data_IF_069573767205
#
_entry.id   IF_069573767205
#
_cell.length_a   1.000
_cell.length_b   1.000
_cell.length_c   1.000
_cell.angle_alpha   90.00
_cell.angle_beta   90.00
_cell.angle_gamma   90.00
#
_symmetry.space_group_name_H-M   'P 1'
#
loop_
_entity.id
_entity.type
_entity.pdbx_description
1 polymer ?
#
# COMPACT_ATOMS: atom_id res chain seq x y z
N UNK A 1 8.73 -19.32 24.41
CA UNK A 1 8.81 -17.70 24.54
C UNK A 1 8.73 -16.78 23.48
N UNK A 2 9.90 -16.56 22.76
CA UNK A 2 11.06 -15.81 21.96
C UNK A 2 10.57 -16.66 20.44
N UNK A 3 10.37 -18.06 20.66
CA UNK A 3 10.33 -19.07 19.03
C UNK A 3 8.57 -18.74 18.97
N UNK A 4 7.92 -18.90 20.07
CA UNK A 4 6.79 -19.10 19.99
C UNK A 4 5.58 -18.04 19.34
N UNK A 5 6.95 -16.81 19.57
CA UNK A 5 6.20 -15.46 19.03
C UNK A 5 6.49 -15.40 17.90
N UNK A 6 8.35 -16.18 17.75
CA UNK A 6 8.19 -16.20 16.14
C UNK A 6 7.37 -17.06 15.84
N UNK A 7 6.89 -17.99 16.16
CA UNK A 7 5.57 -19.21 15.49
C UNK A 7 4.21 -18.03 14.67
N UNK A 8 3.79 -17.10 16.24
CA UNK A 8 2.95 -16.58 16.43
C UNK A 8 3.16 -15.38 15.12
N UNK A 9 4.19 -14.80 14.83
CA UNK A 9 4.02 -14.23 13.92
C UNK A 9 4.48 -14.73 12.24
N UNK A 10 4.76 -16.05 12.50
CA UNK A 10 4.46 -16.73 11.23
C UNK A 10 5.87 -17.00 10.74
N UNK A 11 6.64 -16.48 11.29
CA UNK A 11 8.05 -16.82 11.12
C UNK A 11 8.28 -17.92 11.83
N UNK A 12 8.64 -19.37 11.00
CA UNK A 12 9.30 -20.34 11.75
C UNK A 12 11.11 -20.29 11.36
N UNK A 13 11.54 -20.85 12.49
CA UNK A 13 12.73 -20.82 12.69
C UNK A 13 13.26 -22.32 11.78
N UNK A 14 14.86 -22.32 10.79
CA UNK A 14 15.50 -21.26 10.17
C UNK A 14 15.35 -21.48 8.86
N UNK A 15 15.29 -20.09 8.03
CA UNK A 15 16.22 -20.09 6.63
C UNK A 15 15.52 -20.43 5.68
N UNK A 16 14.20 -20.42 5.25
CA UNK A 16 13.59 -19.92 4.15
C UNK A 16 12.17 -18.97 4.16
N UNK A 17 12.52 -17.52 4.67
CA UNK A 17 11.89 -16.46 4.05
C UNK A 17 12.43 -15.91 3.01
N UNK A 18 11.78 -15.61 1.79
CA UNK A 18 12.16 -14.85 0.86
C UNK A 18 12.90 -13.55 0.37
N UNK A 19 12.44 -13.03 1.80
CA UNK A 19 12.68 -11.29 2.17
C UNK A 19 13.59 -11.46 3.47
N UNK A 20 13.75 -12.20 4.24
CA UNK A 20 14.54 -12.25 5.47
C UNK A 20 16.12 -13.16 5.83
N UNK A 21 16.68 -12.98 6.72
CA UNK A 21 17.73 -13.79 7.24
C UNK A 21 16.87 -13.62 8.80
N UNK A 22 16.81 -14.17 9.41
CA UNK A 22 16.84 -14.66 10.97
C UNK A 22 17.40 -15.19 11.55
N UNK A 23 18.32 -15.09 12.48
CA UNK A 23 19.23 -15.65 13.51
C UNK A 23 19.16 -15.27 15.36
N UNK A 24 18.33 -16.74 15.34
CA UNK A 24 18.23 -16.71 16.83
C UNK A 24 19.75 -16.95 17.65
N UNK A 25 19.66 -15.67 18.23
CA UNK A 25 21.12 -15.71 19.01
C UNK A 25 22.51 -15.81 18.37
N UNK A 26 23.30 -14.83 18.10
CA UNK A 26 24.52 -14.74 17.32
C UNK A 26 24.49 -14.95 15.53
N UNK A 27 25.37 -14.43 14.91
CA UNK A 27 25.08 -15.08 13.75
C UNK A 27 26.73 -15.21 13.65
N UNK A 28 26.83 -16.44 12.70
CA UNK A 28 27.93 -16.84 11.98
C UNK A 28 28.49 -16.92 10.48
N UNK A 29 27.60 -16.25 9.94
CA UNK A 29 27.57 -16.07 8.32
C UNK A 29 27.42 -14.97 8.02
N UNK A 30 26.35 -13.66 8.67
CA UNK A 30 26.37 -12.51 8.37
C UNK A 30 27.46 -11.23 9.16
N UNK A 31 28.66 -11.32 8.02
CA UNK A 31 29.62 -10.48 8.86
C UNK A 31 29.31 -8.99 9.21
N UNK A 32 28.47 -8.89 8.51
CA UNK A 32 27.83 -6.90 9.44
C UNK A 32 27.20 -7.35 10.55
N UNK A 33 26.01 -8.14 10.96
CA UNK A 33 25.89 -8.30 12.15
C UNK A 33 26.48 -8.89 12.83
N UNK A 34 27.25 -9.82 12.31
CA UNK A 34 28.69 -10.40 13.50
C UNK A 34 29.91 -8.68 14.09
N UNK A 35 29.77 -8.22 13.16
CA UNK A 35 30.74 -7.11 13.41
C UNK A 35 29.88 -6.39 14.51
N UNK A 36 28.74 -5.41 14.39
CA UNK A 36 27.64 -4.88 14.84
C UNK A 36 27.68 -5.69 16.40
N UNK A 37 27.37 -6.87 16.37
CA UNK A 37 27.39 -7.34 17.67
C UNK A 37 28.80 -7.79 18.27
N UNK A 38 29.69 -7.38 17.75
CA UNK A 38 30.96 -7.63 18.57
C UNK A 38 31.68 -5.91 18.96
N UNK A 39 30.90 -5.31 18.57
CA UNK A 39 30.64 -3.57 19.22
C UNK A 39 29.79 -3.56 20.81
N UNK A 40 29.48 -4.39 20.11
CA UNK A 40 28.51 -4.79 21.90
C UNK A 40 28.99 -5.24 22.70
N UNK A 41 29.27 -3.90 23.80
CA UNK A 41 30.15 -4.68 25.31
C UNK A 41 29.57 -5.07 26.44
N UNK A 42 30.04 -5.97 26.78
CA UNK A 42 28.93 -6.13 28.26
C UNK A 42 28.91 -5.10 29.20
N UNK A 43 27.82 -4.96 29.91
CA UNK A 43 27.42 -4.75 31.50
C UNK A 43 28.49 -5.49 32.58
N UNK A 44 29.09 -5.15 33.54
CA UNK A 44 30.21 -5.79 34.23
C UNK A 44 29.27 -7.11 34.75
N UNK A 45 29.93 -8.22 34.33
CA UNK A 45 30.20 -9.21 34.83
C UNK A 45 29.86 -10.65 34.11
N UNK A 46 29.95 -11.03 33.13
CA UNK A 46 29.65 -12.33 32.34
C UNK A 46 30.41 -12.63 31.13
N UNK A 47 31.42 -13.59 31.77
CA UNK A 47 32.28 -13.88 30.09
C UNK A 47 31.93 -14.59 28.82
N UNK A 48 30.70 -13.83 28.09
CA UNK A 48 31.02 -13.80 26.53
C UNK A 48 30.01 -12.04 26.28
N UNK A 49 30.17 -11.59 25.04
CA UNK A 49 29.41 -10.85 24.20
C UNK A 49 27.81 -10.96 24.50
N UNK A 50 26.95 -10.45 24.83
CA UNK A 50 25.43 -10.54 24.31
C UNK A 50 25.06 -10.17 22.59
N UNK A 51 23.77 -10.63 22.71
CA UNK A 51 22.93 -10.85 21.71
C UNK A 51 21.81 -10.49 22.00
N UNK A 52 21.04 -10.29 21.09
CA UNK A 52 19.63 -10.28 21.36
C UNK A 52 19.14 -11.33 21.04
N UNK A 53 17.85 -11.62 21.56
CA UNK A 53 17.47 -13.36 21.36
C UNK A 53 16.91 -13.44 20.44
N UNK A 54 16.48 -12.37 19.13
CA UNK A 54 16.35 -13.02 17.84
C UNK A 54 16.94 -10.79 17.09
N UNK A 55 17.63 -11.61 16.21
CA UNK A 55 18.10 -10.25 14.98
C UNK A 55 17.31 -10.66 13.58
N UNK A 56 16.29 -9.81 12.55
CA UNK A 56 15.75 -9.90 11.70
C UNK A 56 16.26 -9.10 11.00
N UNK A 57 16.73 -9.58 9.86
CA UNK A 57 17.14 -8.34 8.77
C UNK A 57 16.93 -8.76 7.62
N UNK A 58 16.38 -7.99 6.96
CA UNK A 58 15.95 -7.50 5.43
C UNK A 58 16.94 -8.00 4.27
N UNK A 59 16.55 -8.96 3.57
CA UNK A 59 18.19 -9.24 2.80
C UNK A 59 19.02 -8.04 1.59
N UNK A 60 17.71 -7.51 1.44
CA UNK A 60 17.96 -6.46 0.18
C UNK A 60 17.65 -4.97 1.12
N UNK A 61 17.44 -4.90 2.20
CA UNK A 61 17.07 -3.62 2.89
C UNK A 61 18.02 -3.33 4.10
N UNK A 62 18.10 -2.17 4.32
CA UNK A 62 19.16 -1.24 5.16
C UNK A 62 17.65 -1.67 6.51
N UNK A 63 17.02 -2.55 6.86
CA UNK A 63 16.20 -2.79 8.06
C UNK A 63 16.45 -3.75 8.85
N UNK A 64 16.61 -3.61 9.86
CA UNK A 64 16.20 -4.59 11.23
C UNK A 64 15.10 -4.97 12.25
N UNK A 65 14.69 -6.41 12.39
CA UNK A 65 14.15 -6.38 13.69
C UNK A 65 14.96 -6.94 14.46
N UNK A 66 15.08 -6.19 15.61
CA UNK A 66 15.46 -6.42 17.33
C UNK A 66 14.36 -7.06 17.96
N UNK A 67 14.75 -8.16 18.71
CA UNK A 67 13.74 -9.01 19.46
C UNK A 67 14.18 -9.70 20.92
N UNK A 68 13.91 -9.09 22.15
CA UNK A 68 14.26 -9.26 23.38
C UNK A 68 13.51 -9.50 24.43
N UNK A 69 13.55 -10.83 24.91
CA UNK A 69 12.68 -11.61 25.69
C UNK A 69 13.09 -11.94 26.97
N UNK A 70 12.16 -11.69 28.13
CA UNK A 70 12.10 -12.17 29.45
C UNK A 70 11.33 -12.82 30.12
N UNK A 71 11.49 -14.07 31.08
CA UNK A 71 9.93 -15.04 31.33
C UNK A 71 9.13 -13.97 32.35
N UNK A 72 9.97 -13.22 33.39
CA UNK A 72 9.06 -12.49 34.34
C UNK A 72 8.59 -10.91 34.19
N UNK A 73 7.42 -10.61 34.87
CA UNK A 73 7.12 -9.27 34.14
C UNK A 73 7.74 -8.50 35.25
N UNK A 74 8.56 -8.18 36.30
CA UNK A 74 9.32 -7.43 37.05
C UNK A 74 10.94 -7.44 36.08
N UNK A 75 11.28 -8.15 34.97
CA UNK A 75 12.33 -8.13 34.22
C UNK A 75 12.41 -7.34 33.02
N UNK A 76 10.92 -6.65 32.65
CA UNK A 76 10.32 -6.32 31.56
C UNK A 76 11.47 -4.73 31.43
N UNK A 77 11.33 -3.77 32.50
CA UNK A 77 12.17 -2.91 32.43
C UNK A 77 12.65 -2.32 34.08
N UNK A 78 13.46 -1.66 33.49
CA UNK A 78 14.46 -1.01 34.76
C UNK A 78 13.99 -0.17 35.66
N UNK A 79 14.02 0.31 36.71
CA UNK A 79 13.35 1.36 37.55
C UNK A 79 14.31 2.63 36.97
N UNK A 80 15.21 2.18 36.62
CA UNK A 80 16.45 3.48 36.15
C UNK A 80 16.98 3.73 34.89
N UNK A 81 16.01 2.79 34.01
CA UNK A 81 15.98 3.24 32.51
C UNK A 81 16.05 4.28 31.87
N UNK A 82 15.85 5.82 32.42
CA UNK A 82 15.78 7.33 32.00
C UNK A 82 17.63 7.71 32.15
N UNK A 83 18.27 7.06 33.16
CA UNK A 83 19.67 7.34 34.05
C UNK A 83 20.53 6.12 33.19
N UNK A 84 20.21 4.87 33.76
CA UNK A 84 21.67 4.03 33.60
C UNK A 84 20.79 2.96 32.52
N UNK A 85 21.23 2.14 31.52
CA UNK A 85 20.36 0.73 31.26
C UNK A 85 20.69 -0.32 31.74
N UNK A 86 20.03 -1.50 32.30
CA UNK A 86 20.56 -2.41 32.90
C UNK A 86 20.37 -3.91 31.82
N UNK A 87 20.87 -3.94 30.27
CA UNK A 87 20.56 -4.71 29.67
C UNK A 87 20.09 -5.98 29.81
N UNK A 88 21.60 -6.77 30.82
CA UNK A 88 21.39 -7.75 31.52
C UNK A 88 20.09 -8.12 32.04
N UNK A 89 19.51 -7.63 32.60
CA UNK A 89 18.39 -8.28 33.60
C UNK A 89 17.40 -7.76 32.90
N UNK A 90 16.64 -6.81 32.51
CA UNK A 90 15.51 -5.91 31.75
C UNK A 90 15.84 -5.83 30.17
N UNK A 91 14.52 -6.85 29.73
CA UNK A 91 14.33 -7.05 27.91
C UNK A 91 14.52 -5.95 26.92
N UNK A 92 13.54 -4.87 27.73
CA UNK A 92 13.71 -3.11 27.18
C UNK A 92 14.94 -2.38 27.01
N UNK A 93 15.78 -2.42 28.69
CA UNK A 93 17.14 -1.84 28.55
C UNK A 93 17.51 -2.97 27.34
N UNK A 94 17.92 -3.95 27.30
CA UNK A 94 18.56 -5.04 26.25
C UNK A 94 17.79 -4.48 24.87
N UNK A 95 16.84 -3.92 24.43
CA UNK A 95 16.47 -4.27 23.51
C UNK A 95 16.87 -2.90 23.01
N UNK A 96 17.19 -1.81 23.97
CA UNK A 96 17.59 0.07 23.23
C UNK A 96 19.23 -0.39 23.63
N UNK A 97 19.81 -1.46 24.20
CA UNK A 97 21.55 -1.12 24.17
C UNK A 97 21.62 -1.88 23.14
N UNK A 98 20.90 -2.65 22.21
CA UNK A 98 21.46 -3.06 21.02
C UNK A 98 21.27 -2.48 19.79
N UNK A 99 20.00 -1.46 19.82
CA UNK A 99 19.39 -0.29 18.98
C UNK A 99 20.21 0.55 18.76
N UNK A 100 21.59 0.61 19.89
CA UNK A 100 21.91 1.93 19.64
C UNK A 100 23.41 1.87 18.54
N UNK A 101 23.84 0.87 19.00
CA UNK A 101 24.47 -0.07 17.55
C UNK A 101 24.19 -0.77 16.21
N UNK A 102 22.71 -1.12 16.08
CA UNK A 102 22.30 -1.47 14.86
C UNK A 102 21.75 -0.23 14.23
N UNK A 103 21.38 1.43 15.07
CA UNK A 103 20.89 2.57 13.94
C UNK A 103 22.19 3.21 13.43
N UNK A 104 23.52 2.66 13.51
CA UNK A 104 24.37 3.53 12.45
C UNK A 104 24.24 2.61 11.34
N UNK A 105 23.57 1.74 10.99
CA UNK A 105 23.93 0.84 9.93
C UNK A 105 22.84 0.34 9.46
N UNK A 106 21.24 0.42 10.39
CA UNK A 106 19.65 -0.03 9.49
C UNK A 106 19.04 0.67 10.16
N UNK A 107 17.79 0.85 9.57
CA UNK A 107 16.98 1.18 10.48
C UNK A 107 16.45 0.28 11.36
N UNK A 108 16.05 0.74 12.63
CA UNK A 108 16.35 -0.59 13.48
C UNK A 108 15.00 -0.38 14.08
N UNK A 109 14.15 -1.51 14.46
CA UNK A 109 12.71 -1.92 14.79
C UNK A 109 12.70 -2.89 16.30
N UNK A 110 12.01 -2.56 17.14
CA UNK A 110 12.43 -3.29 18.42
C UNK A 110 11.36 -3.57 18.64
N UNK A 111 11.41 -5.01 19.40
CA UNK A 111 10.37 -5.74 20.24
C UNK A 111 10.39 -6.33 21.51
N UNK A 112 9.74 -5.67 22.66
CA UNK A 112 10.51 -6.33 24.24
C UNK A 112 9.63 -7.21 24.58
N UNK A 113 9.28 -8.40 24.95
CA UNK A 113 9.05 -9.29 25.19
C UNK A 113 8.64 -9.67 26.51
N UNK A 114 7.68 -9.84 27.72
CA UNK A 114 7.65 -10.15 29.34
C UNK A 114 6.58 -11.35 29.36
N UNK A 115 6.69 -12.79 29.49
CA UNK A 115 5.84 -13.24 29.64
C UNK A 115 4.82 -13.61 28.45
N UNK A 116 3.32 -13.32 28.65
CA UNK A 116 2.39 -13.30 27.80
C UNK A 116 2.47 -12.15 27.95
N UNK A 117 2.63 -10.78 28.22
CA UNK A 117 2.62 -9.28 27.85
C UNK A 117 3.91 -8.96 26.67
N UNK A 118 3.59 -8.41 26.10
CA UNK A 118 4.47 -7.52 24.70
C UNK A 118 4.35 -6.51 24.75
N UNK A 119 5.64 -5.64 24.32
CA UNK A 119 5.40 -4.18 24.64
C UNK A 119 6.52 -3.96 23.19
N UNK A 120 6.13 -3.30 22.55
CA UNK A 120 6.91 -3.17 20.80
C UNK A 120 7.29 -1.28 21.16
N UNK A 121 8.62 -1.24 20.42
CA UNK A 121 9.19 -0.14 20.38
C UNK A 121 9.60 0.31 18.81
N UNK A 122 8.73 1.35 18.18
CA UNK A 122 9.40 2.62 17.43
C UNK A 122 11.00 3.31 17.70
N UNK A 123 12.09 3.09 17.22
CA UNK A 123 13.07 3.68 18.00
C UNK A 123 13.39 5.10 17.17
N UNK A 124 12.51 5.74 16.31
CA UNK A 124 12.43 6.99 15.89
C UNK A 124 11.80 8.00 17.00
N UNK A 125 10.92 7.21 17.73
CA UNK A 125 10.00 8.47 18.70
C UNK A 125 9.38 7.60 19.76
N UNK A 126 10.26 7.33 21.19
CA UNK A 126 9.89 6.86 22.25
C UNK A 126 8.58 7.28 22.58
N UNK A 127 7.54 6.47 22.38
CA UNK A 127 6.19 6.60 22.75
C UNK A 127 5.95 5.23 22.90
N UNK A 128 5.62 4.83 24.70
CA UNK A 128 4.67 3.45 25.25
C UNK A 128 3.53 3.54 24.43
N UNK A 129 3.23 2.42 23.34
CA UNK A 129 2.13 1.99 23.06
C UNK A 129 1.77 0.45 23.74
N UNK A 130 0.70 0.38 23.87
CA UNK A 130 0.27 -0.43 24.86
C UNK A 130 -0.61 -2.07 24.37
N UNK A 131 -0.84 -2.18 22.90
CA UNK A 131 -1.57 -3.39 22.15
C UNK A 131 -1.00 -3.72 21.12
N UNK A 132 -0.30 -5.13 21.25
CA UNK A 132 0.24 -5.81 20.34
C UNK A 132 -0.50 -6.08 18.64
N UNK A 133 -1.91 -5.79 18.59
CA UNK A 133 -2.35 -5.40 17.28
C UNK A 133 -1.80 -4.68 16.02
N UNK A 134 -1.38 -3.68 16.97
CA UNK A 134 -0.85 -2.55 16.07
C UNK A 134 0.30 -2.68 15.36
N UNK A 135 1.22 -3.75 15.84
CA UNK A 135 2.49 -4.44 15.18
C UNK A 135 2.49 -4.75 13.51
N UNK A 136 1.49 -5.87 13.68
CA UNK A 136 1.62 -6.34 12.68
C UNK A 136 1.28 -5.32 11.60
N UNK A 137 0.37 -4.78 11.60
CA UNK A 137 0.19 -3.13 11.28
C UNK A 137 1.45 -2.20 10.89
N UNK A 138 2.20 -1.57 11.55
CA UNK A 138 3.39 -1.50 11.49
C UNK A 138 4.30 -2.05 10.52
N UNK A 139 4.05 -3.28 10.64
CA UNK A 139 4.93 -4.43 9.35
C UNK A 139 4.28 -4.05 8.06
N UNK A 140 3.35 -3.97 7.88
CA UNK A 140 2.98 -3.82 6.41
C UNK A 140 3.23 -2.33 6.33
N UNK A 141 2.85 -1.00 6.85
CA UNK A 141 3.02 -0.13 6.10
C UNK A 141 4.83 0.38 5.98
N UNK A 142 5.72 -0.19 7.12
CA UNK A 142 7.58 0.08 6.83
C UNK A 142 8.46 -0.81 5.70
N UNK A 143 7.08 -2.03 4.99
CA UNK A 143 7.54 -2.74 3.96
C UNK A 143 7.80 -1.46 3.23
N UNK A 144 9.21 -0.63 2.09
CA UNK A 144 8.39 0.36 1.46
C UNK A 144 7.92 -0.02 0.59
N UNK A 145 6.61 0.78 0.08
CA UNK A 145 5.80 0.90 -0.76
C UNK A 145 7.11 1.36 -1.86
N UNK A 146 6.62 0.52 -2.97
CA UNK A 146 8.09 0.91 -3.90
C UNK A 146 8.03 2.14 -4.38
N UNK A 147 8.83 3.48 -3.46
CA UNK A 147 8.48 4.77 -4.19
C UNK A 147 9.09 4.36 -5.44
N UNK A 148 8.75 3.81 -6.45
CA UNK A 148 8.72 3.82 -7.74
C UNK A 148 8.97 5.60 -8.29
N UNK A 149 9.91 6.01 -8.64
CA UNK A 149 10.50 7.83 -8.61
C UNK A 149 8.96 8.20 -9.53
N UNK A 150 8.66 6.95 -10.36
CA UNK A 150 7.85 7.44 -11.36
C UNK A 150 6.45 6.16 -11.92
N UNK A 151 5.79 6.54 -12.43
CA UNK A 151 4.52 5.63 -13.23
C UNK A 151 5.36 4.88 -14.31
N UNK A 152 5.61 3.68 -13.81
CA UNK A 152 6.08 2.85 -14.97
C UNK A 152 4.64 2.30 -15.89
N UNK A 153 4.73 2.91 -16.49
CA UNK A 153 3.47 2.74 -17.63
C UNK A 153 3.51 1.39 -18.10
N UNK A 154 4.38 0.61 -18.46
CA UNK A 154 4.71 -0.80 -19.07
C UNK A 154 4.21 -1.95 -17.72
N UNK A 155 5.02 -1.60 -16.68
CA UNK A 155 4.16 -2.57 -15.78
C UNK A 155 3.11 -2.64 -15.51
N UNK A 156 2.55 -1.23 -15.51
CA UNK A 156 1.19 -1.25 -15.43
C UNK A 156 0.18 -1.77 -16.36
N UNK A 157 0.60 -1.76 -17.35
CA UNK A 157 -0.02 -2.44 -18.88
C UNK A 157 0.16 -4.06 -18.81
N UNK A 158 1.12 -4.58 -18.04
CA UNK A 158 1.87 -6.00 -17.52
C UNK A 158 0.90 -6.42 -16.62
N UNK A 159 0.80 -5.46 -15.47
CA UNK A 159 -0.29 -6.29 -14.70
C UNK A 159 -1.45 -6.26 -14.90
N UNK A 160 -2.08 -5.22 -15.71
CA UNK A 160 -3.34 -5.09 -16.30
C UNK A 160 -3.65 -6.44 -17.70
N UNK A 161 -2.99 -6.89 -18.16
CA UNK A 161 -2.84 -7.83 -19.03
C UNK A 161 -3.01 -9.25 -18.00
N UNK A 162 -2.31 -9.52 -17.32
CA UNK A 162 -2.31 -10.86 -16.22
C UNK A 162 -3.39 -10.16 -15.79
N UNK A 163 -4.26 -9.09 -14.91
CA UNK A 163 -4.68 -9.49 -14.60
C UNK A 163 -6.57 -9.09 -15.26
N UNK A 164 -6.62 -8.93 -16.89
CA UNK A 164 -7.28 -9.74 -17.68
C UNK A 164 -7.34 -10.92 -17.84
N UNK A 165 -6.48 -11.63 -17.87
CA UNK A 165 -6.83 -13.17 -18.05
C UNK A 165 -7.33 -13.78 -16.49
N UNK A 166 -6.61 -13.54 -15.59
CA UNK A 166 -7.38 -13.78 -14.37
C UNK A 166 -8.94 -13.37 -14.00
N UNK A 167 -9.26 -11.97 -14.60
CA UNK A 167 -10.59 -11.87 -13.93
C UNK A 167 -11.70 -12.52 -14.95
N UNK A 168 -11.05 -12.30 -16.61
CA UNK A 168 -12.01 -13.06 -17.37
C UNK A 168 -11.92 -14.96 -17.40
N UNK A 169 -11.07 -15.61 -17.33
CA UNK A 169 -11.13 -16.88 -17.38
C UNK A 169 -11.23 -17.27 -16.12
N UNK A 170 -11.00 -16.39 -14.54
CA UNK A 170 -11.33 -16.98 -13.53
C UNK A 170 -12.66 -16.55 -13.06
N UNK A 171 -13.22 -15.26 -13.35
CA UNK A 171 -14.75 -14.55 -12.73
C UNK A 171 -15.40 -14.47 -13.68
N UNK A 172 -15.33 -14.30 -15.52
CA UNK A 172 -16.00 -14.09 -15.86
C UNK A 172 -16.68 -13.03 -16.18
N UNK A 173 -15.73 -11.80 -15.28
CA UNK A 173 -16.32 -10.72 -15.89
C UNK A 173 -16.36 -10.15 -17.68
N UNK A 174 -17.61 -9.90 -18.48
CA UNK A 174 -17.56 -9.21 -19.65
C UNK A 174 -16.37 -7.65 -19.67
N UNK A 175 -16.03 -7.40 -21.14
CA UNK A 175 -15.03 -6.61 -21.38
C UNK A 175 -15.65 -5.19 -20.74
N UNK A 176 -16.99 -4.66 -20.65
CA UNK A 176 -17.19 -3.48 -20.00
C UNK A 176 -17.35 -4.01 -18.91
N UNK A 177 -17.14 -4.75 -17.69
CA UNK A 177 -17.38 -4.77 -16.41
C UNK A 177 -16.17 -4.93 -16.03
N UNK A 178 -14.95 -5.62 -16.82
CA UNK A 178 -13.95 -5.36 -15.49
C UNK A 178 -13.15 -4.35 -15.50
N UNK A 179 -13.27 -2.69 -16.20
CA UNK A 179 -12.64 -1.62 -15.87
C UNK A 179 -13.55 -1.10 -14.37
N UNK A 180 -15.02 -1.38 -14.22
CA UNK A 180 -15.31 -1.10 -12.74
C UNK A 180 -15.30 -2.02 -11.78
N UNK A 181 -15.04 -3.50 -12.00
CA UNK A 181 -14.08 -4.45 -11.28
C UNK A 181 -13.14 -3.73 -10.81
N UNK A 182 -12.00 -3.19 -11.57
CA UNK A 182 -10.65 -2.84 -11.02
C UNK A 182 -11.09 -1.87 -10.20
N UNK A 183 -12.11 -0.79 -10.85
CA UNK A 183 -12.02 0.91 -9.65
C UNK A 183 -12.66 0.62 -8.23
N UNK A 184 -13.38 -0.08 -8.48
CA UNK A 184 -14.21 -1.07 -7.27
C UNK A 184 -12.94 -1.55 -6.27
N UNK A 185 -11.91 -2.27 -6.79
CA UNK A 185 -10.90 -2.87 -5.86
C UNK A 185 -10.05 -1.59 -5.85
N UNK A 186 -9.60 -0.75 -6.63
CA UNK A 186 -8.63 0.13 -6.07
C UNK A 186 -9.27 1.02 -5.06
N UNK A 187 -10.59 1.58 -5.39
CA UNK A 187 -11.73 2.56 -4.35
C UNK A 187 -11.48 2.29 -3.02
N UNK A 188 -12.18 0.59 -2.89
CA UNK A 188 -12.17 -0.16 -1.72
C UNK A 188 -11.00 0.35 -0.57
N UNK A 189 -9.89 -0.30 -1.07
CA UNK A 189 -8.30 -0.30 -1.14
C UNK A 189 -7.65 1.46 -0.80
N UNK A 190 -8.78 2.25 -1.42
CA UNK A 190 -8.19 3.46 -0.49
C UNK A 190 -9.04 3.69 0.87
N UNK A 191 -9.89 3.09 1.53
CA UNK A 191 -10.44 2.93 2.80
C UNK A 191 -9.33 2.03 3.19
N UNK A 192 -8.31 2.39 4.54
CA UNK A 192 -7.01 2.18 5.43
C UNK A 192 -7.50 0.75 6.38
N UNK A 193 -8.34 0.55 6.89
CA UNK A 193 -9.09 -0.13 7.42
C UNK A 193 -9.52 -1.91 6.41
N UNK A 194 -10.10 -1.67 5.42
CA UNK A 194 -10.07 -2.41 4.18
C UNK A 194 -8.71 -3.12 3.56
N UNK A 195 -7.82 -1.95 2.97
CA UNK A 195 -6.81 -2.01 2.45
C UNK A 195 -5.40 -3.09 3.57
N UNK A 196 -5.92 -2.46 4.78
CA UNK A 196 -4.53 -3.30 6.30
C UNK A 196 -5.12 -5.03 6.52
N UNK A 197 -6.50 -5.23 6.10
CA UNK A 197 -7.61 -5.96 6.50
C UNK A 197 -8.00 -7.20 5.57
N UNK A 198 -8.14 -6.58 4.59
CA UNK A 198 -9.40 -7.21 3.67
C UNK A 198 -9.09 -9.04 4.05
N UNK A 199 -7.72 -9.42 3.63
CA UNK A 199 -7.40 -10.54 3.69
C UNK A 199 -7.91 -11.77 4.86
N UNK A 200 -7.77 -10.99 6.12
CA UNK A 200 -7.99 -11.40 7.53
C UNK A 200 -9.62 -11.43 7.94
N UNK A 201 -10.23 -10.30 7.19
CA UNK A 201 -12.08 -10.45 7.13
C UNK A 201 -12.91 -11.45 6.92
N UNK A 202 -13.50 -12.07 7.62
CA UNK A 202 -14.45 -13.45 7.16
C UNK A 202 -15.07 -13.22 6.30
N UNK A 203 -16.17 -11.65 5.73
CA UNK A 203 -16.46 -11.86 4.72
C UNK A 203 -15.86 -10.59 4.03
N UNK A 204 -14.69 -10.75 2.69
CA UNK A 204 -13.97 -9.81 2.39
C UNK A 204 -15.22 -8.95 1.09
N UNK A 205 -16.42 -9.81 0.84
CA UNK A 205 -16.97 -9.09 -0.11
C UNK A 205 -17.68 -8.25 0.47
N UNK A 206 -18.63 -8.85 1.79
CA UNK A 206 -19.46 -7.00 2.52
C UNK A 206 -18.14 -5.98 3.27
N UNK A 207 -17.41 -6.58 3.26
CA UNK A 207 -16.13 -5.41 4.09
C UNK A 207 -15.45 -5.21 2.46
N UNK A 208 -15.45 -5.22 1.67
CA UNK A 208 -15.46 -4.68 0.31
C UNK A 208 -16.46 -3.72 -0.15
N UNK A 209 -17.81 -4.31 0.25
CA UNK A 209 -19.26 -2.98 -0.50
C UNK A 209 -19.29 -2.28 0.82
N UNK A 210 -18.72 -2.17 1.80
CA UNK A 210 -18.35 -1.26 2.67
C UNK A 210 -17.47 -0.22 2.43
N UNK A 211 -16.19 -0.49 2.27
CA UNK A 211 -15.16 0.08 2.02
C UNK A 211 -15.89 1.12 0.87
N UNK A 212 -16.15 0.62 -0.28
CA UNK A 212 -16.37 1.30 -1.16
C UNK A 212 -17.69 2.28 -0.92
N UNK A 213 -18.60 1.95 -0.42
CA UNK A 213 -20.05 2.60 0.14
C UNK A 213 -19.31 3.98 0.66
N UNK A 214 -18.78 3.78 1.72
CA UNK A 214 -18.04 4.66 2.63
C UNK A 214 -16.95 5.37 2.15
N UNK A 215 -16.21 5.46 1.53
CA UNK A 215 -15.09 6.17 0.56
C UNK A 215 -16.31 7.26 -0.44
N UNK A 216 -17.18 6.46 -1.19
CA UNK A 216 -17.47 7.13 -1.95
C UNK A 216 -19.34 8.19 -1.52
N UNK A 217 -19.66 8.04 0.02
CA UNK A 217 -20.00 8.49 0.73
C UNK A 217 -19.62 10.17 1.44
N UNK A 218 -18.23 9.58 1.62
CA UNK A 218 -17.17 10.61 2.35
C UNK A 218 -16.90 11.71 1.01
N UNK A 219 -17.12 11.30 -0.22
CA UNK A 219 -16.73 12.25 -0.89
C UNK A 219 -18.09 12.83 -1.31
N UNK A 220 -19.17 12.27 -1.46
CA UNK A 220 -20.97 12.97 -2.06
C UNK A 220 -21.03 14.41 -0.86
N UNK A 221 -20.16 14.24 0.32
CA UNK A 221 -20.47 14.82 1.42
C UNK A 221 -19.90 15.96 1.37
N UNK A 222 -18.53 16.00 1.10
CA UNK A 222 -17.31 16.76 0.76
C UNK A 222 -17.95 17.89 -0.26
N UNK A 223 -18.65 17.43 -1.59
CA UNK A 223 -18.70 17.72 -2.42
C UNK A 223 -19.85 18.77 -2.40
N UNK A 224 -21.06 17.95 -1.20
CA UNK A 224 -22.32 18.29 -1.28
C UNK A 224 -23.45 17.86 -2.68
N UNK A 225 -22.75 17.07 -3.07
CA UNK A 225 -23.36 16.53 -4.10
C UNK A 225 -23.37 14.77 -4.23
N UNK A 226 -24.78 13.98 -3.53
CA UNK A 226 -25.08 13.30 -3.10
C UNK A 226 -25.62 12.66 -4.90
N UNK A 227 -26.60 13.00 -5.15
CA UNK A 227 -27.07 12.86 -6.41
C UNK A 227 -26.20 12.43 -7.79
N UNK A 228 -25.12 13.28 -7.59
CA UNK A 228 -23.93 12.92 -8.97
C UNK A 228 -23.31 11.60 -8.47
N UNK A 229 -23.26 10.89 -7.11
CA UNK A 229 -22.52 9.91 -6.75
C UNK A 229 -22.95 8.27 -6.73
N UNK A 230 -24.49 8.85 -6.91
CA UNK A 230 -25.16 7.76 -6.19
C UNK A 230 -25.50 6.52 -7.84
N UNK A 231 -25.55 6.28 -9.21
CA UNK A 231 -25.37 5.95 -10.25
C UNK A 231 -23.66 5.33 -10.21
N UNK A 232 -22.64 6.03 -9.17
CA UNK A 232 -21.47 5.69 -9.46
C UNK A 232 -21.20 4.27 -8.62
N UNK A 233 -21.76 4.88 -7.56
CA UNK A 233 -22.46 3.73 -5.80
C UNK A 233 -23.12 2.32 -6.45
N UNK A 234 -23.97 2.52 -6.95
CA UNK A 234 -24.70 1.36 -7.15
C UNK A 234 -23.88 0.13 -8.34
N UNK A 235 -23.36 1.14 -9.57
CA UNK A 235 -22.22 0.60 -10.62
C UNK A 235 -21.26 -0.15 -9.64
N UNK A 236 -20.45 0.60 -8.95
CA UNK A 236 -19.63 -0.11 -8.53
C UNK A 236 -19.81 -1.07 -7.77
N UNK A 237 -21.02 -1.41 -6.19
CA UNK A 237 -21.38 -2.18 -5.68
C UNK A 237 -21.83 -3.06 -6.47
N UNK A 238 -22.79 -3.09 -7.17
CA UNK A 238 -23.42 -4.30 -8.48
C UNK A 238 -22.47 -5.18 -8.85
N UNK A 239 -21.32 -4.54 -9.32
CA UNK A 239 -20.08 -4.82 -10.14
C UNK A 239 -19.55 -6.26 -8.91
N UNK A 240 -19.34 -5.77 -7.55
CA UNK A 240 -18.86 -7.13 -6.75
C UNK A 240 -20.17 -7.77 -6.26
N UNK A 241 -21.42 -7.28 -6.25
CA UNK A 241 -22.27 -8.40 -5.59
C UNK A 241 -22.74 -9.35 -6.35
N UNK A 242 -22.93 -9.04 -8.12
CA UNK A 242 -23.70 -9.70 -9.01
C UNK A 242 -22.95 -10.77 -9.41
N UNK A 243 -21.48 -10.82 -8.91
CA UNK A 243 -20.36 -12.00 -9.67
C UNK A 243 -20.17 -12.91 -8.25
N UNK A 244 -21.47 -13.98 -7.95
CA UNK A 244 -21.39 -14.67 -7.01
C UNK A 244 -20.14 -15.55 -7.42
N UNK A 245 -19.35 -15.75 -8.36
CA UNK A 245 -17.83 -16.26 -8.55
C UNK A 245 -16.80 -15.66 -7.38
N UNK A 246 -16.74 -14.38 -6.91
CA UNK A 246 -16.05 -14.28 -6.16
C UNK A 246 -16.64 -14.55 -4.71
N UNK A 247 -17.29 -15.03 -4.15
CA UNK A 247 -17.90 -15.77 -2.87
C UNK A 247 -17.42 -17.11 -2.93
N UNK A 248 -17.23 -18.03 -4.25
CA UNK A 248 -17.42 -19.65 -4.47
C UNK A 248 -15.62 -19.82 -4.44
N UNK A 249 -14.99 -18.77 -5.29
CA UNK A 249 -13.45 -19.28 -5.14
C UNK A 249 -12.79 -19.07 -3.98
N UNK A 250 -12.35 -20.71 -3.48
CA UNK A 250 -11.17 -20.29 -2.44
C UNK A 250 -9.96 -19.60 -2.13
N UNK A 251 -9.67 -18.94 -1.25
CA UNK A 251 -8.68 -18.26 -1.27
C UNK A 251 -6.98 -18.52 -1.79
N UNK A 252 -7.02 -20.22 -1.68
CA UNK A 252 -5.74 -20.41 -2.37
C UNK A 252 -5.22 -20.71 -3.77
N UNK A 253 -6.39 -20.00 -4.63
CA UNK A 253 -6.28 -19.98 -6.32
C UNK A 253 -6.27 -18.52 -6.18
N UNK A 254 -5.24 -18.89 -7.79
CA UNK A 254 -4.52 -17.49 -7.71
C UNK A 254 -6.20 -16.56 -8.30
N UNK A 255 -6.87 -16.83 -8.94
CA UNK A 255 -8.28 -15.76 -8.75
C UNK A 255 -8.83 -15.74 -8.10
N UNK A 256 -8.79 -16.10 -6.87
CA UNK A 256 -9.53 -15.85 -5.36
C UNK A 256 -9.77 -14.33 -5.08
N UNK A 257 -10.44 -13.91 -4.79
CA UNK A 257 -10.97 -12.37 -4.54
C UNK A 257 -9.88 -11.43 -3.67
N UNK A 258 -9.46 -12.25 -2.64
CA UNK A 258 -8.40 -11.67 -1.80
C UNK A 258 -7.13 -11.78 -2.68
N UNK A 259 -7.09 -13.00 -3.57
CA UNK A 259 -5.55 -13.19 -3.70
C UNK A 259 -5.28 -11.90 -5.26
N UNK A 260 -6.22 -11.43 -6.02
CA UNK A 260 -6.59 -10.38 -6.99
C UNK A 260 -6.93 -9.08 -5.75
N UNK A 261 -7.19 -9.01 -5.09
CA UNK A 261 -7.28 -7.51 -4.01
C UNK A 261 -5.38 -7.60 -3.48
N UNK A 262 -5.20 -8.42 -3.37
CA UNK A 262 -3.61 -8.36 -2.81
C UNK A 262 -2.52 -8.31 -3.86
N UNK A 263 -3.24 -8.25 -5.39
CA UNK A 263 -2.56 -8.21 -6.25
C UNK A 263 -2.50 -7.13 -6.83
N UNK A 264 -3.75 -6.01 -7.05
CA UNK A 264 -4.08 -4.78 -7.13
C UNK A 264 -2.94 -4.26 -6.46
N UNK A 265 -3.51 -4.40 -4.53
CA UNK A 265 -2.56 -3.48 -3.35
C UNK A 265 -0.89 -3.16 -3.52
N UNK A 266 -0.20 -4.31 -4.21
CA UNK A 266 0.94 -4.27 -4.27
C UNK A 266 1.47 -3.97 -5.43
N UNK A 267 0.86 -4.06 -6.62
CA UNK A 267 1.54 -3.96 -8.32
C UNK A 267 0.61 -2.29 -8.72
N UNK A 268 -0.63 -2.59 -8.34
CA UNK A 268 -1.49 -1.26 -8.78
C UNK A 268 -1.33 0.20 -8.22
N UNK A 269 -2.14 -0.07 -6.80
CA UNK A 269 -2.26 0.75 -5.48
C UNK A 269 -1.00 1.61 -4.97
N UNK A 270 0.23 1.07 -5.51
CA UNK A 270 1.29 2.23 -5.11
C UNK A 270 1.42 3.45 -6.26
N UNK A 271 0.76 3.13 -7.77
CA UNK A 271 0.49 4.20 -8.61
C UNK A 271 -0.49 4.99 -8.94
N UNK A 272 -1.32 4.82 -8.01
CA UNK A 272 -2.64 5.40 -7.33
C UNK A 272 -2.55 7.18 -8.33
N UNK A 273 -1.60 7.62 -6.74
CA UNK A 273 -1.52 9.21 -7.03
C UNK A 273 -0.43 9.57 -8.53
N UNK A 274 0.28 8.73 -9.19
CA UNK A 274 0.84 8.93 -10.47
C UNK A 274 0.44 8.82 -11.75
N UNK A 275 -0.86 8.43 -11.51
CA UNK A 275 -1.06 9.10 -12.66
C UNK A 275 -2.48 8.43 -13.15
N UNK A 276 -3.14 8.29 -14.62
CA UNK A 276 -4.70 7.68 -15.10
C UNK A 276 -4.11 6.33 -15.44
N UNK A 277 -3.84 5.50 -14.30
CA UNK A 277 -4.15 4.05 -13.98
C UNK A 277 -5.40 3.39 -14.26
N UNK A 278 -6.42 3.66 -13.94
CA UNK A 278 -7.56 3.26 -14.39
C UNK A 278 -7.77 2.94 -16.01
N UNK A 279 -7.40 4.32 -17.00
CA UNK A 279 -6.88 4.63 -18.37
C UNK A 279 -6.47 3.91 -18.87
N UNK A 280 -5.10 3.75 -18.17
CA UNK A 280 -4.18 2.58 -18.66
C UNK A 280 -4.67 1.28 -18.68
N UNK A 281 -5.25 0.66 -17.38
CA UNK A 281 -6.50 -0.56 -17.58
C UNK A 281 -7.34 -0.89 -18.03
N UNK A 282 -8.06 0.26 -18.70
CA UNK A 282 -9.43 0.37 -19.65
C UNK A 282 -8.64 0.73 -20.97
N UNK A 283 -7.48 0.96 -21.60
CA UNK A 283 -6.92 0.85 -22.71
C UNK A 283 -6.40 -0.62 -23.08
N UNK A 284 -5.64 -1.30 -22.20
CA UNK A 284 -5.90 -2.44 -21.82
C UNK A 284 -6.24 -3.44 -22.18
N UNK A 285 -7.20 -3.30 -21.52
CA UNK A 285 -9.04 -4.60 -21.49
C UNK A 285 -9.53 -4.54 -22.83
N UNK A 286 -9.32 -3.17 -23.62
CA UNK A 286 -10.36 -2.97 -25.12
C UNK A 286 -9.46 -3.74 -26.28
N UNK A 287 -7.81 -3.78 -26.10
CA UNK A 287 -7.09 -4.29 -26.43
C UNK A 287 -7.76 -6.19 -27.13
N UNK A 288 -8.19 -6.64 -26.28
CA UNK A 288 -8.65 -8.17 -26.08
C UNK A 288 -10.10 -8.04 -26.16
N UNK A 289 -10.72 -7.24 -26.35
CA UNK A 289 -12.09 -7.60 -27.07
C UNK A 289 -12.53 -7.99 -28.25
N UNK A 290 -11.86 -9.30 -28.75
CA UNK A 290 -12.49 -9.57 -29.67
C UNK A 290 -13.01 -10.57 -29.82
N UNK A 291 -14.41 -9.83 -30.54
CA UNK A 291 -15.69 -10.43 -30.85
C UNK A 291 -16.83 -9.48 -31.28
N UNK A 292 -17.19 -8.12 -30.30
CA UNK A 292 -18.57 -7.32 -30.09
C UNK A 292 -17.87 -6.08 -31.45
N UNK A 293 -17.48 -6.60 -32.76
CA UNK A 293 -17.41 -5.18 -34.03
C UNK A 293 -18.21 -3.94 -34.29
N UNK A 294 -19.03 -3.66 -33.01
CA UNK A 294 -19.22 -2.03 -32.80
C UNK A 294 -17.81 -1.62 -31.98
N UNK A 295 -17.24 -1.47 -32.67
CA UNK A 295 -16.49 0.30 -33.01
C UNK A 295 -17.51 0.76 -31.46
N UNK A 296 -17.03 0.59 -30.55
CA UNK A 296 -17.71 1.36 -29.48
C UNK A 296 -17.60 2.98 -29.69
N UNK A 297 -17.03 3.55 -30.56
CA UNK A 297 -16.73 4.83 -30.51
C UNK A 297 -15.78 4.93 -30.18
N UNK A 298 -15.13 4.51 -28.86
CA UNK A 298 -14.40 5.03 -27.91
C UNK A 298 -12.81 5.03 -28.38
N UNK A 299 -12.45 6.59 -28.48
CA UNK A 299 -11.07 6.72 -29.05
C UNK A 299 -9.99 7.00 -27.76
N UNK A 300 -9.22 6.48 -27.40
CA UNK A 300 -8.92 6.74 -25.89
C UNK A 300 -7.64 7.58 -26.48
N UNK A 301 -7.12 8.95 -25.32
CA UNK A 301 -6.50 9.43 -25.80
C UNK A 301 -5.14 8.83 -24.28
N UNK A 302 -3.89 8.41 -25.17
CA UNK A 302 -2.77 7.79 -24.48
C UNK A 302 -2.38 9.00 -23.36
N UNK A 303 -2.00 8.85 -22.03
CA UNK A 303 -1.55 9.27 -21.24
C UNK A 303 -0.71 10.78 -21.35
N UNK A 304 0.69 10.20 -22.53
CA UNK A 304 1.63 11.55 -23.16
C UNK A 304 1.15 12.25 -23.89
N UNK A 305 -0.26 11.70 -24.71
CA UNK A 305 -1.02 12.96 -25.35
C UNK A 305 -1.57 13.86 -24.46
N UNK A 306 -2.19 13.33 -23.43
CA UNK A 306 -2.76 14.21 -22.87
C UNK A 306 -1.70 15.17 -21.91
N UNK A 307 -0.58 15.23 -21.03
CA UNK A 307 0.53 15.47 -21.13
C UNK A 307 1.09 16.53 -21.44
N UNK A 308 1.25 16.26 -22.72
CA UNK A 308 1.52 17.44 -24.42
C UNK A 308 0.60 18.23 -24.36
N UNK A 309 -0.66 18.23 -24.58
CA UNK A 309 -1.71 19.04 -24.26
C UNK A 309 -1.25 20.19 -23.16
N UNK A 310 -1.88 19.17 -22.27
CA UNK A 310 -1.23 20.39 -21.00
C UNK A 310 0.12 21.06 -20.84
N UNK A 311 0.88 20.38 -21.08
CA UNK A 311 2.28 21.33 -21.80
C UNK A 311 2.19 22.73 -22.69
N UNK A 312 1.44 22.50 -23.68
CA UNK A 312 1.20 23.04 -24.61
C UNK A 312 0.04 24.42 -24.13
N UNK A 313 -0.98 23.54 -23.17
CA UNK A 313 -1.41 24.93 -22.57
C UNK A 313 -1.11 25.89 -21.74
N UNK A 314 -0.19 25.41 -21.04
CA UNK A 314 0.57 26.30 -19.97
C UNK A 314 1.88 27.01 -20.59
N UNK A 315 1.84 26.54 -21.68
CA UNK A 315 3.02 27.41 -22.58
C UNK A 315 2.38 28.59 -23.48
N UNK A 316 1.28 28.57 -23.45
CA UNK A 316 0.11 29.63 -24.25
C UNK A 316 -0.50 30.25 -22.82
N UNK A 317 -0.60 29.97 -22.27
CA UNK A 317 -0.73 30.77 -20.65
C UNK A 317 0.05 32.11 -20.18
N UNK A 318 1.01 31.39 -20.24
CA UNK A 318 2.50 32.01 -19.28
C UNK A 318 3.29 32.19 -19.99
N UNK A 319 4.13 33.53 -19.86
CA UNK A 319 5.19 33.85 -20.06
C UNK A 319 6.16 32.82 -19.78
N UNK A 320 7.15 32.90 -20.50
CA UNK A 320 8.66 32.35 -19.96
C UNK A 320 8.83 32.02 -18.67
N UNK A 321 9.35 32.93 -18.08
CA UNK A 321 9.63 33.10 -16.59
C UNK A 321 8.52 31.82 -15.68
N UNK A 322 7.42 31.75 -16.27
CA UNK A 322 5.98 31.48 -15.39
C UNK A 322 6.12 30.00 -15.40
N UNK A 323 6.48 29.98 -16.96
CA UNK A 323 6.47 28.33 -17.76
C UNK A 323 7.53 27.58 -16.89
N UNK A 324 8.30 28.00 -16.60
CA UNK A 324 9.40 26.86 -16.10
C UNK A 324 8.90 26.74 -14.98
N UNK A 325 8.20 26.27 -14.60
CA UNK A 325 7.30 25.66 -13.08
C UNK A 325 6.40 24.81 -13.78
N UNK A 326 6.50 24.84 -14.69
CA UNK A 326 5.47 23.43 -15.64
C UNK A 326 4.23 22.76 -14.69
N UNK A 327 3.44 24.25 -13.85
CA UNK A 327 2.15 23.74 -13.36
C UNK A 327 0.87 24.98 -13.63
N UNK A 328 0.27 24.79 -13.40
CA UNK A 328 -1.24 25.60 -12.92
C UNK A 328 -1.03 26.59 -11.87
N UNK A 329 -1.83 27.49 -12.10
CA UNK A 329 -1.97 28.13 -10.55
C UNK A 329 -3.65 28.26 -10.20
N UNK A 330 -3.51 28.93 -9.33
CA UNK A 330 -4.73 28.78 -8.35
C UNK A 330 -5.87 29.34 -9.46
N UNK A 331 -5.54 30.49 -10.19
CA UNK A 331 -6.64 30.62 -10.99
C UNK A 331 -6.92 30.31 -12.23
N UNK A 332 -6.39 29.32 -12.99
CA UNK A 332 -6.47 28.50 -13.57
C UNK A 332 -8.00 27.56 -13.86
N UNK A 333 -8.77 27.48 -14.78
CA UNK A 333 -10.13 26.66 -14.69
C UNK A 333 -9.49 25.64 -16.06
N UNK A 334 -9.92 24.64 -15.70
CA UNK A 334 -9.85 23.55 -16.85
C UNK A 334 -11.23 22.72 -17.15
N UNK A 335 -11.68 22.91 -18.04
CA UNK A 335 -12.93 22.16 -18.97
C UNK A 335 -12.62 21.50 -20.41
N UNK A 336 -13.01 20.10 -19.31
CA UNK A 336 -13.28 18.87 -20.75
C UNK A 336 -14.51 18.60 -20.70
N UNK A 337 -15.29 19.47 -22.33
CA UNK A 337 -16.41 19.04 -22.35
C UNK A 337 -16.79 17.48 -22.85
N UNK A 338 -16.01 16.89 -23.19
CA UNK A 338 -15.31 15.84 -23.73
C UNK A 338 -14.64 14.74 -23.11
N UNK A 339 -14.75 14.18 -21.54
CA UNK A 339 -13.62 13.69 -21.34
C UNK A 339 -13.25 12.79 -20.59
N UNK A 340 -14.52 11.56 -21.60
CA UNK A 340 -14.23 10.19 -21.22
C UNK A 340 -13.99 9.35 -20.05
N UNK A 341 -13.16 8.69 -19.31
CA UNK A 341 -12.61 8.65 -18.19
C UNK A 341 -11.33 9.32 -17.80
N UNK A 342 -11.18 11.00 -17.97
CA UNK A 342 -10.85 11.98 -17.32
C UNK A 342 -9.29 11.91 -17.61
N UNK A 343 -9.16 11.21 -18.70
CA UNK A 343 -7.10 11.23 -18.66
C UNK A 343 -6.31 13.03 -18.79
N UNK A 344 -7.07 13.91 -19.49
CA UNK A 344 -6.92 15.44 -19.69
C UNK A 344 -6.80 15.70 -18.14
N UNK A 345 -8.16 15.58 -17.41
CA UNK A 345 -8.31 16.16 -16.13
C UNK A 345 -7.17 15.39 -15.02
N UNK A 346 -6.98 14.04 -15.13
CA UNK A 346 -5.81 13.83 -14.46
C UNK A 346 -4.60 13.90 -14.28
N UNK A 347 -4.26 14.16 -15.97
CA UNK A 347 -2.77 14.99 -16.21
C UNK A 347 -2.94 16.10 -16.03
N UNK A 348 -4.12 16.91 -15.44
CA UNK A 348 -4.07 18.53 -15.46
C UNK A 348 -4.02 18.52 -13.65
N UNK A 349 -4.53 17.75 -13.42
CA UNK A 349 -4.11 17.30 -11.56
C UNK A 349 -2.46 17.01 -11.38
N UNK A 350 -1.72 16.08 -12.09
CA UNK A 350 -0.08 16.30 -12.01
C UNK A 350 0.56 17.12 -12.68
N UNK A 351 -0.11 18.19 -13.13
CA UNK A 351 0.88 19.72 -12.95
C UNK A 351 -0.27 20.73 -12.10
N UNK A 352 -0.68 20.06 -10.85
CA UNK A 352 -0.95 21.13 -9.91
C UNK A 352 -2.41 21.71 -9.79
N UNK A 353 -2.96 22.10 -10.61
CA UNK A 353 -4.05 22.51 -10.84
C UNK A 353 -5.22 22.11 -9.58
N UNK A 354 -6.01 23.08 -8.85
CA UNK A 354 -6.85 23.15 -8.05
C UNK A 354 -7.73 22.48 -8.60
N UNK A 355 -8.79 21.56 -7.34
CA UNK A 355 -9.45 20.41 -7.77
C UNK A 355 -10.54 20.95 -7.98
N UNK A 356 -11.27 22.17 -7.26
CA UNK A 356 -12.39 22.80 -7.74
C UNK A 356 -12.72 23.71 -8.96
N UNK A 357 -11.44 23.61 -9.06
CA UNK A 357 -11.55 24.33 -11.13
C UNK A 357 -11.08 23.31 -12.08
N UNK A 358 -11.33 22.27 -12.21
CA UNK A 358 -11.67 20.96 -12.53
C UNK A 358 -13.16 20.89 -13.31
N UNK A 359 -13.77 20.73 -14.81
CA UNK A 359 -14.74 20.64 -15.15
C UNK A 359 -14.92 19.71 -15.99
N UNK A 360 -15.47 18.54 -15.51
CA UNK A 360 -15.74 17.32 -16.88
C UNK A 360 -16.98 16.93 -17.34
N UNK A 361 -17.19 17.23 -18.89
CA UNK A 361 -18.51 16.72 -19.50
C UNK A 361 -18.47 15.09 -19.48
N UNK A 362 -18.97 14.32 -19.67
CA UNK A 362 -19.64 13.52 -20.89
C UNK A 362 -20.71 12.49 -20.65
N UNK A 363 -21.09 12.25 -21.32
CA UNK A 363 -22.63 11.77 -22.00
C UNK A 363 -22.85 10.46 -21.55
N UNK A 364 -22.10 9.47 -21.77
CA UNK A 364 -21.72 8.07 -21.79
C UNK A 364 -21.77 7.84 -20.13
N UNK A 365 -22.70 7.26 -19.54
CA UNK A 365 -22.77 6.69 -18.10
C UNK A 365 -21.74 5.86 -17.68
N UNK A 366 -21.12 5.31 -18.78
CA UNK A 366 -19.89 4.22 -18.65
C UNK A 366 -18.45 5.29 -18.16
N UNK A 367 -17.80 5.86 -18.99
CA UNK A 367 -17.07 6.52 -19.58
C UNK A 367 -17.09 7.43 -18.09
N UNK A 368 -18.00 8.39 -17.86
CA UNK A 368 -18.75 9.16 -17.08
C UNK A 368 -18.13 8.64 -15.30
N UNK A 369 -18.92 7.35 -15.17
CA UNK A 369 -18.46 6.96 -13.89
C UNK A 369 -17.26 6.60 -13.53
N UNK A 370 -16.44 5.75 -14.62
CA UNK A 370 -15.03 6.06 -14.81
C UNK A 370 -14.06 7.09 -14.39
N UNK A 371 -14.27 8.48 -14.94
CA UNK A 371 -14.14 9.45 -14.88
C UNK A 371 -14.20 10.20 -13.59
N UNK A 372 -15.56 9.98 -12.95
CA UNK A 372 -15.80 9.99 -11.45
C UNK A 372 -14.65 9.46 -10.48
N UNK A 373 -14.43 8.14 -10.46
CA UNK A 373 -13.46 7.46 -10.12
C UNK A 373 -12.13 7.79 -10.18
N UNK A 374 -11.99 8.38 -11.27
CA UNK A 374 -10.45 8.85 -11.46
C UNK A 374 -10.12 10.09 -10.67
N UNK A 375 -11.13 11.38 -10.85
CA UNK A 375 -11.37 11.94 -9.91
C UNK A 375 -11.53 11.91 -8.42
N UNK A 376 -11.38 10.78 -7.62
CA UNK A 376 -12.04 10.34 -6.68
C UNK A 376 -10.75 9.45 -5.69
N UNK A 377 -9.74 8.61 -6.74
CA UNK A 377 -8.56 8.18 -6.44
C UNK A 377 -7.04 8.60 -6.52
#
# INVERSE_FOLDING_TARGET
>A
MGQEVLKSLGINEPNNHPNFWIYPQRVKHDLQIKEILGKCQQPINKKKPGAPDFTIRHQTKEVVLLIETKTKLKSHQSPSLEKELEPADYNLDGLLYFAEFFKKEFNVLGLAITGERQQEFDLKSIRKEKELSLVEEYFYHFLPKKNKSDLNIKEIRDTAKELNEIIYSGLGFSESEKPFFISACLLALKDEDFQNFFAEKKNVISSCLNAISNKIDEYAKAESEVEKYKSLKVTLTGTIEDNKKLASISKNKENSFVNILTKINQEVFPFLDKGDVIGEFYHEFLKYSTGDGKNLGIVLTPSHIADLFCEISLKLLYSEKKYEKRKFTEKDKILDVCCGTGTFLVNAFKKEVDKDKVFGVEIKSEPYNLALTNMIL
#
